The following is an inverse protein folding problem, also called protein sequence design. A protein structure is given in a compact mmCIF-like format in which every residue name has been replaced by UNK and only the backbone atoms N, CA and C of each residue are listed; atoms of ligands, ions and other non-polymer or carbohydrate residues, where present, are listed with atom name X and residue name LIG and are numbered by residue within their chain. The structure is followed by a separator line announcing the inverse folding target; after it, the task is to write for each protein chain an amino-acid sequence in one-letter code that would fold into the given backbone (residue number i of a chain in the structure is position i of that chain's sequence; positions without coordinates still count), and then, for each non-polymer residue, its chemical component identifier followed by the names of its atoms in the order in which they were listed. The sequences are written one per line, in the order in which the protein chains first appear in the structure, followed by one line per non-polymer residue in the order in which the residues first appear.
data_IF_090227308486
#
_entry.id   IF_090227308486
#
_cell.length_a   1.000
_cell.length_b   1.000
_cell.length_c   1.000
_cell.angle_alpha   90.00
_cell.angle_beta   90.00
_cell.angle_gamma   90.00
#
_symmetry.space_group_name_H-M   'P 1'
#
loop_
_entity.id
_entity.type
_entity.pdbx_description
1 polymer ?
#
# COMPACT_ATOMS: atom_id res chain seq x y z
N UNK A 1 -1.44 -11.77 -15.11
CA UNK A 1 -0.76 -10.98 -13.71
C UNK A 1 -1.14 -9.69 -13.46
N UNK A 2 -0.96 -8.90 -12.15
CA UNK A 2 -1.08 -7.35 -12.01
C UNK A 2 -0.31 -7.17 -11.25
N UNK A 3 -0.34 -6.13 -11.03
CA UNK A 3 0.82 -5.17 -9.71
C UNK A 3 -0.49 -4.11 -9.34
N UNK A 4 -0.81 -4.33 -8.35
CA UNK A 4 -1.32 -3.09 -7.07
C UNK A 4 -0.15 -2.16 -6.50
N UNK A 5 -0.60 -1.47 -6.57
CA UNK A 5 0.59 -0.22 -5.82
C UNK A 5 -0.46 0.64 -5.00
N UNK A 6 -0.42 1.43 -4.05
CA UNK A 6 -0.63 2.23 -3.25
C UNK A 6 0.33 3.66 -3.12
N UNK A 7 0.69 4.27 -3.66
CA UNK A 7 1.48 5.52 -3.54
C UNK A 7 1.17 6.44 -2.54
N UNK A 8 2.08 6.57 -1.27
CA UNK A 8 2.01 7.71 -0.06
C UNK A 8 2.71 9.09 -0.24
N UNK A 9 1.68 10.09 -0.04
CA UNK A 9 2.26 11.18 -0.26
C UNK A 9 2.66 11.71 1.83
N UNK A 10 3.58 11.72 1.42
CA UNK A 10 3.91 11.42 2.76
C UNK A 10 4.06 13.36 3.94
N UNK A 11 3.61 13.44 4.73
CA UNK A 11 3.70 14.74 5.87
C UNK A 11 5.28 15.14 5.88
N UNK A 12 5.51 16.09 5.41
CA UNK A 12 7.53 16.68 6.32
C UNK A 12 7.70 16.21 7.94
N UNK A 13 8.41 15.39 7.43
CA UNK A 13 9.21 14.53 8.60
C UNK A 13 8.36 13.32 9.17
N UNK A 14 7.80 12.45 8.03
CA UNK A 14 6.72 11.41 8.96
C UNK A 14 7.06 10.26 8.40
N UNK A 15 8.27 10.22 7.28
CA UNK A 15 8.48 9.07 6.14
C UNK A 15 9.06 7.54 6.99
N UNK A 16 9.57 7.90 8.64
CA UNK A 16 9.98 7.01 8.91
C UNK A 16 8.62 6.41 9.93
N UNK A 17 8.03 6.99 10.37
CA UNK A 17 6.38 6.33 11.22
C UNK A 17 5.33 6.13 9.95
N UNK A 18 5.13 6.74 8.72
CA UNK A 18 4.68 6.04 7.28
C UNK A 18 4.85 4.66 7.58
N UNK A 19 6.63 4.41 7.12
CA UNK A 19 7.29 3.26 7.13
C UNK A 19 6.51 2.19 8.10
N UNK A 20 7.31 2.45 9.07
CA UNK A 20 6.31 1.72 10.16
C UNK A 20 5.14 0.82 10.40
N UNK A 21 4.38 2.50 10.12
CA UNK A 21 2.85 1.79 9.73
C UNK A 21 2.30 1.02 8.40
N UNK A 22 3.45 1.09 7.82
CA UNK A 22 2.95 0.19 6.41
C UNK A 22 3.42 -1.05 6.51
N UNK A 23 4.55 -1.42 7.25
CA UNK A 23 5.22 -2.74 7.86
C UNK A 23 3.57 -3.43 8.71
N UNK A 24 2.77 -3.13 9.54
CA UNK A 24 1.38 -3.47 10.18
C UNK A 24 0.59 -3.71 9.17
N UNK A 25 -0.04 -2.74 7.94
CA UNK A 25 -0.26 -3.07 6.74
C UNK A 25 0.03 -4.49 6.06
N UNK A 26 1.20 -4.32 5.72
CA UNK A 26 1.87 -5.01 5.30
C UNK A 26 1.88 -6.89 5.61
N UNK A 27 1.46 -6.76 7.13
CA UNK A 27 1.60 -8.32 8.01
C UNK A 27 -0.12 -8.77 7.58
N UNK A 28 -0.84 -7.59 7.79
CA UNK A 28 -2.33 -8.01 7.48
C UNK A 28 -2.57 -8.61 6.17
N UNK A 29 -1.68 -8.44 5.12
CA UNK A 29 -1.70 -8.25 3.56
C UNK A 29 -1.43 -9.90 3.39
N UNK A 30 -0.48 -10.20 3.73
CA UNK A 30 0.22 -11.39 4.11
C UNK A 30 -0.48 -12.69 4.28
N UNK A 31 -1.13 -12.02 5.72
CA UNK A 31 -2.25 -13.06 6.44
C UNK A 31 -2.99 -13.13 5.59
N UNK A 32 -4.01 -12.08 4.80
CA UNK A 32 -5.10 -12.31 3.80
C UNK A 32 -4.53 -13.15 2.73
N UNK A 33 -3.27 -13.61 2.31
CA UNK A 33 -3.01 -14.23 0.95
C UNK A 33 -2.13 -13.26 0.51
N UNK A 34 -1.98 -11.86 0.14
CA UNK A 34 -0.89 -11.22 -0.71
C UNK A 34 0.13 -11.50 -1.09
N UNK A 35 0.42 -11.76 -2.43
CA UNK A 35 1.55 -12.00 -2.52
C UNK A 35 2.79 -11.10 -3.10
N UNK A 36 3.67 -11.25 -2.87
CA UNK A 36 4.89 -10.38 -2.74
C UNK A 36 4.97 -9.10 -2.55
N UNK A 37 4.25 -8.96 -1.67
CA UNK A 37 3.69 -7.41 -0.98
C UNK A 37 5.06 -6.62 -0.23
N UNK A 38 5.60 -5.55 -0.64
CA UNK A 38 6.79 -5.09 -0.36
C UNK A 38 6.32 -3.61 -0.30
N UNK A 39 7.58 -2.75 0.27
CA UNK A 39 7.54 -1.34 0.61
C UNK A 39 8.39 -0.65 -0.04
N UNK A 40 8.28 0.26 -0.82
CA UNK A 40 9.09 0.90 -1.62
C UNK A 40 9.37 2.18 -1.18
N UNK A 41 10.47 2.77 -0.82
CA UNK A 41 11.06 4.16 -0.25
C UNK A 41 11.75 4.79 -1.76
N UNK A 42 11.13 6.58 -2.13
CA UNK A 42 11.76 6.62 -3.25
C UNK A 42 12.79 7.06 -2.75
N UNK A 43 13.66 6.69 -3.98
CA UNK A 43 15.17 7.26 -3.65
C UNK A 43 15.57 8.32 -4.87
N UNK A 44 15.22 7.90 -6.02
CA UNK A 44 15.22 9.49 -6.65
C UNK A 44 13.87 9.52 -7.63
N UNK A 45 13.40 10.74 -7.98
CA UNK A 45 12.06 11.06 -8.43
C UNK A 45 11.88 12.67 -9.19
N UNK A 46 10.54 12.33 -9.92
CA UNK A 46 10.46 13.95 -10.26
C UNK A 46 9.34 14.28 -9.34
N UNK A 47 8.88 16.11 -9.51
CA UNK A 47 8.36 16.35 -8.84
C UNK A 47 7.02 15.83 -8.75
N UNK A 48 6.10 15.87 -7.60
CA UNK A 48 5.23 15.08 -7.28
C UNK A 48 4.82 13.64 -7.09
N UNK A 49 6.16 12.81 -7.06
CA UNK A 49 6.28 11.49 -7.19
C UNK A 49 5.78 11.05 -5.51
N UNK A 50 5.37 9.88 -5.40
CA UNK A 50 5.09 9.55 -3.92
C UNK A 50 6.52 9.52 -3.46
N UNK A 51 6.29 9.68 -2.08
CA UNK A 51 7.47 9.13 -0.97
C UNK A 51 7.71 7.52 -0.84
N UNK A 52 6.63 6.77 -0.37
CA UNK A 52 6.83 5.67 -0.18
C UNK A 52 5.48 4.61 -0.90
N UNK A 53 5.73 3.48 -1.27
CA UNK A 53 4.95 2.82 -2.49
C UNK A 53 4.48 1.43 -1.69
N UNK A 54 3.71 1.02 -1.42
CA UNK A 54 3.13 -0.02 -0.68
C UNK A 54 2.59 -1.16 -2.52
N UNK A 55 3.43 -1.92 -2.97
CA UNK A 55 3.09 -3.13 -4.07
C UNK A 55 2.95 -4.37 -3.72
N UNK A 56 2.23 -4.81 -4.03
CA UNK A 56 2.15 -6.61 -3.88
C UNK A 56 1.50 -6.72 -5.74
N UNK A 57 1.51 -8.82 -5.90
CA UNK A 57 1.26 -8.71 -7.10
C UNK A 57 -0.27 -9.43 -6.59
N UNK A 58 -1.03 -10.08 -7.64
CA UNK A 58 -2.38 -10.88 -7.98
C UNK A 58 -2.21 -11.46 -9.09
N UNK A 59 -2.70 -12.49 -9.04
CA UNK A 59 -2.61 -13.43 -10.09
C UNK A 59 -4.04 -12.56 -11.27
N UNK A 60 -4.89 -12.49 -10.73
CA UNK A 60 -6.29 -12.11 -11.06
C UNK A 60 -7.06 -10.43 -10.53
N UNK A 61 -7.90 -10.00 -10.72
CA UNK A 61 -8.47 -8.85 -10.01
C UNK A 61 -9.23 -8.93 -8.84
N UNK A 62 -10.26 -10.19 -9.37
CA UNK A 62 -11.04 -10.58 -8.74
C UNK A 62 -10.57 -11.18 -7.32
N UNK A 63 -9.04 -11.79 -6.91
CA UNK A 63 -8.11 -12.68 -6.34
C UNK A 63 -7.69 -11.06 -5.27
N UNK A 64 -7.63 -10.09 -5.62
CA UNK A 64 -7.01 -8.79 -5.70
C UNK A 64 -8.39 -8.04 -4.57
N UNK A 65 -9.18 -8.32 -5.60
CA UNK A 65 -10.48 -7.24 -4.46
C UNK A 65 -10.83 -8.43 -3.81
N UNK A 66 -11.38 -9.74 -3.27
CA UNK A 66 -11.48 -10.73 -2.62
C UNK A 66 -10.54 -10.33 -1.46
N UNK A 67 -8.70 -10.15 -1.89
CA UNK A 67 -7.82 -9.74 -0.49
C UNK A 67 -8.15 -8.62 0.34
N UNK A 68 -8.36 -7.34 -0.51
CA UNK A 68 -8.79 -6.11 -0.18
C UNK A 68 -9.87 -6.24 0.56
N UNK A 69 -11.19 -6.63 0.38
CA UNK A 69 -11.96 -6.80 1.26
C UNK A 69 -11.88 -7.59 2.58
N UNK A 70 -11.06 -8.59 2.37
CA UNK A 70 -10.69 -9.20 3.67
C UNK A 70 -9.80 -8.60 4.36
N UNK A 71 -8.98 -7.11 4.27
CA UNK A 71 -7.86 -6.52 4.67
C UNK A 71 -9.33 -5.25 5.39
N UNK A 72 -9.88 -4.86 4.37
CA UNK A 72 -10.63 -3.64 5.05
C UNK A 72 -11.75 -4.33 5.85
N UNK A 73 -11.89 -5.40 5.92
CA UNK A 73 -12.98 -5.70 7.09
C UNK A 73 -12.80 -5.80 8.26
N UNK A 74 -11.58 -6.05 8.93
CA UNK A 74 -10.71 -6.23 10.22
C UNK A 74 -10.57 -4.73 10.84
N UNK A 75 -11.29 -4.79 12.12
CA UNK A 75 -10.91 -3.70 13.18
C UNK A 75 -9.46 -3.45 13.46
N UNK A 76 -8.33 -4.34 12.91
CA UNK A 76 -7.33 -3.38 12.60
C UNK A 76 -6.68 -2.28 12.32
N UNK A 77 -7.61 -2.46 10.56
CA UNK A 77 -7.37 -1.91 9.82
C UNK A 77 -8.44 -0.48 10.13
N UNK A 78 -9.59 -0.21 10.53
CA UNK A 78 -10.03 0.70 10.66
C UNK A 78 -8.90 1.52 11.41
N UNK A 79 -8.48 1.40 12.65
CA UNK A 79 -7.52 1.83 13.44
C UNK A 79 -5.94 2.23 12.82
N UNK A 80 -5.68 1.32 12.12
CA UNK A 80 -4.54 1.04 11.31
C UNK A 80 -4.76 2.79 10.24
N UNK A 81 -5.88 3.15 9.59
CA UNK A 81 -6.47 3.66 8.47
C UNK A 81 -6.63 5.03 9.63
N UNK A 82 -7.09 5.28 10.76
CA UNK A 82 -7.43 7.00 11.25
C UNK A 82 -5.72 7.20 11.78
N UNK A 83 -5.26 6.38 12.20
CA UNK A 83 -3.45 6.78 12.28
C UNK A 83 -3.01 7.04 11.45
N UNK A 84 -2.69 6.26 9.80
CA UNK A 84 -2.09 7.02 8.64
C UNK A 84 -2.67 8.18 8.38
N UNK A 85 -4.10 8.31 8.48
CA UNK A 85 -4.15 9.77 7.74
C UNK A 85 -4.03 11.13 8.51
N UNK A 86 -3.51 10.95 9.54
CA UNK A 86 -2.95 12.00 10.66
C UNK A 86 -1.16 11.99 10.39
N UNK A 87 -0.14 11.29 9.03
CA UNK A 87 0.98 11.04 8.49
C UNK A 87 0.69 11.35 7.12
N UNK A 88 -0.03 11.59 6.24
CA UNK A 88 -0.18 11.64 5.15
C UNK A 88 -0.43 13.23 4.42
N UNK A 89 0.19 13.64 3.71
CA UNK A 89 -0.13 14.93 2.52
C UNK A 89 -1.47 15.19 2.09
N UNK A 90 -1.82 13.79 1.71
CA UNK A 90 -2.97 13.52 0.87
C UNK A 90 -3.50 12.42 1.30
N UNK A 91 -5.00 11.95 0.84
CA UNK A 91 -5.33 10.60 0.75
C UNK A 91 -5.13 9.90 -0.25
N UNK A 92 -4.84 8.64 -0.03
CA UNK A 92 -3.42 7.34 -0.76
C UNK A 92 -4.47 7.02 -2.03
N UNK A 93 -3.92 6.69 -2.90
CA UNK A 93 -5.36 5.74 -4.23
C UNK A 93 -4.28 5.12 -4.93
N UNK A 94 -5.49 3.79 -4.58
CA UNK A 94 -4.55 2.28 -5.38
C UNK A 94 -4.54 2.52 -6.53
N UNK A 95 -3.57 2.24 -7.56
CA UNK A 95 -3.58 1.91 -8.85
C UNK A 95 -3.11 0.26 -9.25
N UNK A 96 -3.54 -0.32 -9.93
CA UNK A 96 -3.25 -1.49 -10.91
C UNK A 96 -2.84 -1.67 -11.86
N UNK A 97 -1.60 -2.42 -12.17
CA UNK A 97 -1.43 -2.47 -13.66
C UNK A 97 -1.36 -4.31 -13.79
N UNK A 98 -2.01 -4.23 -15.21
CA UNK A 98 -1.51 -5.54 -15.96
C UNK A 98 -0.13 -5.66 -16.76
N UNK A 99 0.03 -6.85 -15.80
CA UNK A 99 1.98 -6.75 -16.11
C UNK A 99 1.61 -7.59 -18.21
N UNK A 100 2.83 -7.16 -19.03
CA UNK A 100 2.25 -7.25 -20.32
C UNK A 100 3.30 -7.93 -20.36
N UNK A 101 4.60 -7.61 -20.02
CA UNK A 101 5.84 -8.66 -20.03
C UNK A 101 7.16 -8.41 -19.00
N UNK A 102 7.03 -9.82 -18.59
CA UNK A 102 7.76 -9.35 -17.09
C UNK A 102 9.73 -9.73 -18.00
#
# INVERSE_FOLDING_TARGET
MYVSRIPFHVAPGKTTEVEERLQTLKQMIDEAGGQRCRILRTHFASDGAPDVVLEQEAEDLGALEAQISNVIGRPEFQAWSREMSGLLARAPKREAYLVKTA
#
